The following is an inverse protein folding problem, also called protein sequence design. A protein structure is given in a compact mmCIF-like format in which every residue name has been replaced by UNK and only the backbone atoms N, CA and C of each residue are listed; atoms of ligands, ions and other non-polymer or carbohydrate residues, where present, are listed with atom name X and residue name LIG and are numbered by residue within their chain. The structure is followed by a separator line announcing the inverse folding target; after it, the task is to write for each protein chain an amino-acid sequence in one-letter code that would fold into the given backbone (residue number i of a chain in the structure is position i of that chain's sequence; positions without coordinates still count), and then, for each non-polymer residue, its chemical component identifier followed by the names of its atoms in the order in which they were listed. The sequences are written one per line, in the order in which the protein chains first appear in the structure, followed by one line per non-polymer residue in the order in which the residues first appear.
data_IF_817955468107
#
_entry.id   IF_817955468107
#
_cell.length_a   1.000
_cell.length_b   1.000
_cell.length_c   1.000
_cell.angle_alpha   90.00
_cell.angle_beta   90.00
_cell.angle_gamma   90.00
#
_symmetry.space_group_name_H-M   'P 1'
#
loop_
_entity.id
_entity.type
_entity.pdbx_description
1 polymer ?
#
# COMPACT_ATOMS: atom_id res chain seq x y z
N UNK A 1 11.59 -13.48 30.20
CA UNK A 1 11.75 -13.45 28.31
C UNK A 1 10.97 -13.03 27.70
N UNK A 2 11.82 -11.77 27.71
CA UNK A 2 11.04 -10.40 26.43
C UNK A 2 12.01 -10.20 25.40
N UNK A 3 11.90 -10.33 24.42
CA UNK A 3 12.44 -10.11 22.93
C UNK A 3 12.20 -8.58 22.66
N UNK A 4 13.42 -8.55 22.15
CA UNK A 4 13.64 -6.65 22.02
C UNK A 4 12.87 -6.20 20.90
N UNK A 5 12.30 -5.09 21.46
CA UNK A 5 11.81 -3.90 20.66
C UNK A 5 12.70 -3.39 20.02
N UNK A 6 12.70 -3.72 18.60
CA UNK A 6 13.45 -3.23 17.33
C UNK A 6 12.72 -1.47 16.79
N UNK A 7 12.29 -0.73 17.12
CA UNK A 7 11.83 0.41 17.08
C UNK A 7 13.43 1.71 16.62
N UNK A 8 13.82 1.17 15.18
CA UNK A 8 14.48 2.04 14.51
C UNK A 8 14.55 2.40 12.93
N UNK A 9 13.75 3.63 13.44
CA UNK A 9 13.88 4.40 12.21
C UNK A 9 12.98 6.02 12.84
N UNK A 10 13.23 7.06 13.12
CA UNK A 10 12.65 7.97 13.32
C UNK A 10 13.13 9.01 11.91
N UNK A 11 11.62 9.60 11.82
CA UNK A 11 11.38 10.38 10.70
C UNK A 11 10.23 9.76 9.26
N UNK A 12 9.63 8.69 9.18
CA UNK A 12 8.79 8.31 8.39
C UNK A 12 7.09 8.36 9.43
N UNK A 13 7.16 8.57 10.48
CA UNK A 13 6.15 8.98 11.25
C UNK A 13 5.44 10.61 10.84
N UNK A 14 6.09 11.33 10.56
CA UNK A 14 5.26 12.59 10.12
C UNK A 14 4.85 12.27 8.76
N UNK A 15 5.60 11.69 7.68
CA UNK A 15 5.27 11.78 6.34
C UNK A 15 4.03 10.59 6.29
N UNK A 16 3.78 9.75 7.03
CA UNK A 16 2.78 8.64 7.08
C UNK A 16 1.81 9.28 7.58
N UNK A 17 1.36 10.22 8.58
CA UNK A 17 0.45 11.17 8.97
C UNK A 17 0.06 12.09 8.19
N UNK A 18 0.81 12.85 7.46
CA UNK A 18 0.43 13.51 6.42
C UNK A 18 -0.25 12.73 5.42
N UNK A 19 0.71 11.59 4.71
CA UNK A 19 -0.06 11.18 3.46
C UNK A 19 -1.69 10.75 3.77
N UNK A 20 -1.77 10.00 5.28
CA UNK A 20 -2.82 9.17 5.62
C UNK A 20 -3.94 10.54 5.58
N UNK A 21 -3.63 11.88 6.02
CA UNK A 21 -5.01 12.58 6.16
C UNK A 21 -5.27 13.49 4.57
N UNK A 22 -4.32 12.78 3.29
CA UNK A 22 -4.74 13.56 2.34
C UNK A 22 -6.01 13.38 1.20
N UNK A 23 -6.83 14.12 0.78
CA UNK A 23 -7.93 13.80 0.45
C UNK A 23 -8.00 12.66 -0.96
N UNK A 24 -6.78 12.80 -1.54
CA UNK A 24 -6.24 11.75 -2.50
C UNK A 24 -5.98 10.47 -2.40
N UNK A 25 -6.39 9.71 -3.29
CA UNK A 25 -6.28 8.19 -3.15
C UNK A 25 -4.62 7.88 -2.88
N UNK A 26 -3.77 7.38 -2.02
CA UNK A 26 -2.32 7.42 -2.05
C UNK A 26 -2.13 5.79 -1.75
N UNK A 27 -1.29 5.45 -2.44
CA UNK A 27 -0.87 3.62 -1.65
C UNK A 27 1.14 3.76 -2.30
N UNK A 28 1.38 3.37 -1.89
CA UNK A 28 2.77 2.98 -2.16
C UNK A 28 3.32 1.17 -2.12
N UNK A 29 4.07 1.40 -2.91
CA UNK A 29 4.20 -0.13 -3.46
C UNK A 29 5.93 -0.51 -3.35
N UNK A 30 6.34 -1.77 -3.30
CA UNK A 30 7.94 -1.75 -3.07
C UNK A 30 8.03 -3.33 -3.99
N UNK A 31 9.21 -2.62 -4.79
CA UNK A 31 9.84 -4.16 -5.24
C UNK A 31 9.46 -4.52 -6.42
N UNK A 32 9.57 -5.84 -7.49
CA UNK A 32 9.40 -5.69 -8.67
C UNK A 32 7.70 -6.52 -8.66
N UNK A 33 7.31 -6.60 -7.66
CA UNK A 33 6.06 -7.60 -7.43
C UNK A 33 4.83 -6.33 -6.93
N UNK A 34 5.52 -5.28 -6.49
CA UNK A 34 4.30 -3.98 -6.25
C UNK A 34 3.65 -4.26 -5.17
N UNK A 35 4.05 -4.77 -4.21
CA UNK A 35 3.91 -5.54 -2.96
C UNK A 35 3.61 -3.73 -1.72
N UNK A 36 2.15 -3.95 -1.72
CA UNK A 36 1.80 -2.80 -0.95
C UNK A 36 2.04 -2.26 0.74
N UNK A 37 2.84 -1.27 0.51
CA UNK A 37 3.48 -1.26 1.81
C UNK A 37 3.13 0.04 3.14
N UNK A 38 2.10 1.07 2.08
CA UNK A 38 1.04 2.04 2.81
C UNK A 38 0.31 2.16 1.85
N UNK A 39 -1.25 2.24 2.59
CA UNK A 39 -1.98 3.22 1.88
C UNK A 39 -3.44 3.98 2.64
N UNK A 40 -3.59 4.85 2.10
CA UNK A 40 -4.27 5.83 2.89
C UNK A 40 -5.61 5.46 2.89
N UNK A 41 -6.22 6.57 3.99
CA UNK A 41 -7.87 6.33 4.27
C UNK A 41 -8.89 6.08 2.53
N UNK A 42 -8.45 7.62 2.01
CA UNK A 42 -9.15 7.46 0.93
C UNK A 42 -8.75 6.66 -0.25
N UNK A 43 -7.87 6.10 -0.33
CA UNK A 43 -7.48 4.70 -0.92
C UNK A 43 -8.25 3.41 -0.53
N UNK A 44 -8.12 3.53 0.62
CA UNK A 44 -9.06 2.60 1.63
C UNK A 44 -10.19 2.06 1.62
N UNK A 45 -10.80 3.74 1.23
CA UNK A 45 -12.52 4.01 0.94
C UNK A 45 -13.13 3.68 -0.62
N UNK A 46 -12.00 4.00 -1.59
CA UNK A 46 -11.56 3.95 -3.14
C UNK A 46 -11.92 2.85 -3.15
N UNK A 47 -11.23 2.13 -2.31
CA UNK A 47 -11.10 0.37 -3.11
C UNK A 47 -12.56 -0.45 -2.26
N UNK A 48 -13.46 0.35 -1.25
CA UNK A 48 -14.58 0.01 -0.92
C UNK A 48 -14.10 -1.49 0.21
N UNK A 49 -13.05 -1.25 0.78
CA UNK A 49 -12.36 -2.40 2.14
C UNK A 49 -12.11 -1.53 3.13
N UNK A 50 -13.14 -1.29 4.13
CA UNK A 50 -12.98 -0.95 5.37
C UNK A 50 -11.86 -1.10 6.27
N UNK A 51 -11.98 -2.58 6.15
CA UNK A 51 -11.15 -3.26 7.01
C UNK A 51 -9.66 -4.53 6.22
N UNK A 52 -9.60 -3.97 5.04
CA UNK A 52 -9.13 -5.45 4.25
C UNK A 52 -8.41 -5.37 3.27
N UNK A 53 -7.31 -3.95 3.35
CA UNK A 53 -5.88 -4.06 2.12
C UNK A 53 -4.84 -4.81 3.78
N UNK A 54 -4.96 -5.62 2.84
CA UNK A 54 -3.47 -6.53 3.57
C UNK A 54 -2.15 -5.83 2.49
N UNK A 55 -1.48 -5.05 3.56
CA UNK A 55 -0.23 -4.45 4.01
C UNK A 55 0.77 -5.92 3.74
N UNK A 56 1.96 -5.72 2.45
CA UNK A 56 2.85 -6.86 2.41
C UNK A 56 1.91 -8.13 1.69
N UNK A 57 1.05 -7.88 1.14
CA UNK A 57 0.72 -8.59 -0.38
C UNK A 57 1.01 -7.62 -1.28
N UNK A 58 1.18 -8.38 -2.66
CA UNK A 58 0.85 -7.61 -4.09
C UNK A 58 -0.42 -6.59 -4.23
N UNK A 59 0.07 -5.53 -5.05
CA UNK A 59 -1.24 -4.49 -4.95
C UNK A 59 -2.40 -5.14 -5.81
N UNK A 60 -1.90 -6.35 -6.91
CA UNK A 60 -2.87 -6.50 -7.66
C UNK A 60 -4.13 -7.42 -6.59
N UNK A 61 -3.19 -8.21 -5.70
CA UNK A 61 -4.34 -9.08 -4.93
C UNK A 61 -5.15 -7.94 -3.85
N UNK A 62 -5.02 -7.40 -3.74
CA UNK A 62 -5.73 -6.09 -3.00
C UNK A 62 -6.94 -5.45 -3.87
N UNK A 63 -7.48 -5.88 -4.95
CA UNK A 63 -8.27 -5.45 -5.94
C UNK A 63 -9.17 -6.49 -6.37
N UNK A 64 -10.20 -5.94 -5.70
CA UNK A 64 -11.49 -7.21 -6.19
C UNK A 64 -11.71 -7.43 -7.57
N UNK A 65 -11.26 -7.13 -8.61
CA UNK A 65 -11.55 -7.44 -9.90
C UNK A 65 -10.81 -8.46 -10.76
N UNK A 66 -11.60 -8.49 -12.05
CA UNK A 66 -11.28 -10.00 -12.89
C UNK A 66 -10.36 -9.09 -14.23
N UNK A 67 -9.62 -7.77 -13.82
CA UNK A 67 -9.28 -6.83 -14.45
C UNK A 67 -7.46 -6.71 -13.57
N UNK A 68 -7.53 -7.19 -12.56
CA UNK A 68 -6.07 -7.59 -11.55
C UNK A 68 -4.99 -7.81 -13.04
N UNK A 69 -5.09 -9.03 -13.81
CA UNK A 69 -3.60 -8.70 -14.88
C UNK A 69 -3.80 -7.58 -15.70
N UNK A 70 -4.48 -7.25 -15.88
CA UNK A 70 -4.59 -5.75 -16.70
C UNK A 70 -3.50 -4.67 -16.05
N UNK A 71 -4.42 -4.82 -14.51
CA UNK A 71 -2.98 -3.38 -14.14
C UNK A 71 -1.88 -3.92 -13.51
N UNK A 72 -1.86 -5.27 -13.11
CA UNK A 72 -0.46 -5.79 -13.15
C UNK A 72 0.97 -5.69 -14.58
N UNK A 73 0.17 -5.81 -15.05
CA UNK A 73 0.90 -5.17 -17.31
C UNK A 73 0.91 -4.11 -16.96
N UNK A 74 0.42 -3.19 -16.26
CA UNK A 74 0.60 -1.70 -16.35
C UNK A 74 1.49 -1.32 -16.00
N UNK A 75 1.22 -1.52 -14.15
CA UNK A 75 2.42 -1.06 -13.48
C UNK A 75 3.48 -1.47 -13.43
N UNK A 76 3.91 -2.76 -14.48
CA UNK A 76 5.20 -3.31 -14.87
C UNK A 76 5.91 -2.96 -16.28
N UNK A 77 4.35 -2.21 -16.55
CA UNK A 77 5.01 -1.27 -18.03
C UNK A 77 5.97 0.05 -17.81
N UNK A 78 4.77 0.60 -16.37
CA UNK A 78 5.40 2.25 -16.00
C UNK A 78 6.37 2.18 -14.89
N UNK A 79 6.65 1.35 -14.65
CA UNK A 79 7.96 0.94 -13.25
C UNK A 79 9.34 -0.21 -13.94
N UNK A 80 9.54 -0.03 -15.82
CA UNK A 80 10.54 -0.60 -15.84
C UNK A 80 11.98 0.24 -16.13
#
# INVERSE_FOLDING_TARGET
MIAPSVASSGTLGSIDQHLERLAAPMALTRGADHTLVFANAAFRDLLGAPAGIALGAPLADCLRSENTSALAALLNQAFR
#
